data_IF_906383759774
#
_entry.id   IF_906383759774
#
_cell.length_a   1.000
_cell.length_b   1.000
_cell.length_c   1.000
_cell.angle_alpha   90.00
_cell.angle_beta   90.00
_cell.angle_gamma   90.00
#
_symmetry.space_group_name_H-M   'P 1'
#
loop_
_entity.id
_entity.type
_entity.pdbx_description
1 polymer ?
#
# COMPACT_ATOMS: atom_id res chain seq x y z
N UNK A 1 10.97 -12.64 -16.25
CA UNK A 1 10.14 -13.53 -16.15
C UNK A 1 10.71 -14.66 -15.78
N UNK A 2 9.42 -15.82 -15.32
CA UNK A 2 10.08 -17.29 -14.69
C UNK A 2 8.51 -17.75 -15.33
N UNK A 3 8.41 -19.22 -14.63
CA UNK A 3 7.26 -20.60 -14.56
C UNK A 3 6.64 -20.84 -13.07
N UNK A 4 5.25 -20.74 -13.60
CA UNK A 4 5.21 -21.21 -12.53
C UNK A 4 4.97 -22.53 -12.15
N UNK A 5 5.97 -23.89 -13.00
CA UNK A 5 6.62 -24.99 -12.42
C UNK A 5 7.71 -24.91 -11.71
N UNK A 6 8.71 -23.44 -11.24
CA UNK A 6 9.59 -23.63 -10.48
C UNK A 6 9.50 -24.00 -9.03
N UNK A 7 10.27 -24.62 -8.72
CA UNK A 7 10.48 -24.99 -7.42
C UNK A 7 10.71 -23.80 -6.47
N UNK A 8 9.45 -24.17 -5.48
CA UNK A 8 9.65 -23.05 -4.56
C UNK A 8 11.07 -23.40 -3.27
N UNK A 9 11.62 -24.60 -3.22
CA UNK A 9 12.46 -24.75 -2.14
C UNK A 9 13.69 -24.28 -2.79
N UNK A 10 13.79 -23.97 -4.23
CA UNK A 10 14.95 -23.76 -4.62
C UNK A 10 15.20 -22.05 -4.56
N UNK A 11 13.92 -21.46 -4.54
CA UNK A 11 13.51 -20.25 -4.68
C UNK A 11 13.29 -19.63 -3.89
N UNK A 12 13.17 -20.18 -2.54
CA UNK A 12 13.42 -19.63 -1.09
C UNK A 12 14.38 -19.79 -0.65
N UNK A 13 15.55 -20.68 -1.25
CA UNK A 13 16.92 -20.61 -0.73
C UNK A 13 17.79 -20.11 -1.30
N UNK A 14 17.25 -19.48 -2.61
CA UNK A 14 17.82 -18.34 -3.23
C UNK A 14 17.76 -16.51 -2.84
N UNK A 15 16.21 -16.63 -1.85
CA UNK A 15 15.76 -15.53 -1.68
C UNK A 15 14.74 -14.87 -2.84
N UNK A 16 14.51 -15.96 -3.24
CA UNK A 16 13.48 -15.81 -4.73
C UNK A 16 11.65 -15.57 -4.64
N UNK A 17 10.93 -14.76 -3.99
CA UNK A 17 9.60 -14.71 -4.55
C UNK A 17 9.06 -15.11 -5.40
N UNK A 18 8.09 -15.68 -5.85
CA UNK A 18 7.52 -16.29 -7.34
C UNK A 18 5.64 -15.82 -6.73
N UNK A 19 5.63 -14.62 -8.06
CA UNK A 19 4.41 -14.90 -8.43
C UNK A 19 3.37 -15.08 -9.59
N UNK A 20 2.73 -15.73 -9.54
CA UNK A 20 2.45 -17.07 -10.83
C UNK A 20 3.48 -17.15 -11.35
N UNK A 21 3.87 -16.64 -12.66
CA UNK A 21 5.18 -16.92 -13.69
C UNK A 21 5.79 -15.73 -13.42
N UNK A 22 5.95 -14.47 -12.44
CA UNK A 22 6.53 -13.64 -12.21
C UNK A 22 7.38 -13.96 -11.25
N UNK A 23 8.57 -12.98 -10.87
CA UNK A 23 9.81 -13.28 -9.51
C UNK A 23 9.81 -11.76 -9.56
N UNK A 24 10.51 -11.70 -8.12
CA UNK A 24 10.80 -10.94 -7.00
C UNK A 24 11.84 -11.33 -6.40
N UNK A 25 12.91 -10.83 -6.60
CA UNK A 25 13.99 -11.39 -5.73
C UNK A 25 14.01 -10.71 -4.18
N UNK A 26 14.82 -11.01 -3.30
CA UNK A 26 14.29 -10.49 -1.98
C UNK A 26 14.66 -9.03 -1.76
N UNK A 27 15.94 -9.00 -2.52
CA UNK A 27 16.45 -7.40 -2.78
C UNK A 27 15.72 -6.24 -2.74
N UNK A 28 14.11 -6.81 -3.42
CA UNK A 28 13.52 -5.22 -4.21
C UNK A 28 12.93 -4.76 -2.52
N UNK A 29 12.48 -5.71 -1.31
CA UNK A 29 11.92 -5.53 0.00
C UNK A 29 13.08 -5.19 0.71
N UNK A 30 14.16 -5.29 0.83
CA UNK A 30 15.06 -4.54 1.42
C UNK A 30 15.43 -3.42 0.90
N UNK A 31 14.94 -2.72 -0.39
CA UNK A 31 15.18 -1.66 -1.15
C UNK A 31 14.42 -0.58 -0.53
N UNK A 32 13.11 -1.62 -0.41
CA UNK A 32 12.05 -1.08 0.27
C UNK A 32 11.89 -0.40 1.34
N UNK A 33 11.89 -1.22 1.66
CA UNK A 33 12.80 -0.92 3.65
C UNK A 33 13.09 0.21 3.75
N UNK A 34 14.45 0.23 2.94
CA UNK A 34 15.39 1.56 2.98
C UNK A 34 14.48 2.75 2.41
N UNK A 35 13.72 2.44 1.89
CA UNK A 35 12.81 3.60 1.28
C UNK A 35 11.60 4.16 1.98
N UNK A 36 11.49 3.24 2.73
CA UNK A 36 9.96 3.40 3.31
C UNK A 36 10.05 4.58 4.99
N UNK A 37 10.72 3.68 5.19
CA UNK A 37 11.26 3.59 6.87
C UNK A 37 11.81 5.05 7.41
N UNK A 38 12.16 5.67 6.58
CA UNK A 38 12.88 7.53 6.79
C UNK A 38 11.60 8.43 6.73
N UNK A 39 10.35 7.71 5.70
CA UNK A 39 9.45 8.43 5.76
C UNK A 39 8.49 8.41 6.55
N UNK A 40 8.03 6.79 6.92
CA UNK A 40 7.04 6.92 8.61
C UNK A 40 7.98 7.49 9.30
N UNK A 41 9.25 7.57 9.12
CA UNK A 41 9.91 8.18 10.57
C UNK A 41 9.20 9.71 10.21
N UNK A 42 9.21 10.68 9.65
CA UNK A 42 8.99 11.41 9.36
C UNK A 42 7.35 11.77 9.55
N UNK A 43 6.68 11.43 9.25
CA UNK A 43 5.52 11.28 9.23
C UNK A 43 5.10 11.19 11.05
N UNK A 44 5.34 9.93 12.00
CA UNK A 44 5.22 10.01 13.10
C UNK A 44 5.92 11.23 13.45
N UNK A 45 7.20 11.55 13.31
CA UNK A 45 7.48 12.78 13.95
C UNK A 45 6.69 13.94 13.77
N UNK A 46 6.09 14.41 12.50
CA UNK A 46 5.28 15.49 12.04
C UNK A 46 3.75 15.32 13.14
N UNK A 47 3.15 14.64 13.01
CA UNK A 47 2.37 14.22 14.06
C UNK A 47 2.50 13.90 15.65
N UNK A 48 3.49 14.19 16.19
CA UNK A 48 3.95 14.17 17.59
C UNK A 48 3.37 12.92 18.18
N UNK A 49 3.72 11.34 18.15
CA UNK A 49 3.63 10.32 18.28
C UNK A 49 1.86 10.32 18.71
N UNK A 50 1.63 10.55 17.95
CA UNK A 50 -0.26 9.96 17.91
C UNK A 50 -0.63 10.06 16.37
N UNK A 51 -0.04 10.00 15.39
CA UNK A 51 -0.62 9.84 14.29
C UNK A 51 -1.57 8.99 13.62
N UNK A 52 -2.68 9.39 13.59
CA UNK A 52 -3.91 8.66 12.38
C UNK A 52 -3.74 9.51 11.41
N UNK A 53 -3.42 7.75 11.05
CA UNK A 53 -3.76 8.13 8.92
C UNK A 53 -4.49 7.04 8.84
N UNK A 54 -5.39 7.24 7.46
CA UNK A 54 -6.40 6.27 6.56
C UNK A 54 -5.34 5.79 5.95
N UNK A 55 -5.76 4.38 5.28
CA UNK A 55 -5.12 4.27 4.40
C UNK A 55 -4.69 4.80 3.10
N UNK A 56 -5.87 5.28 2.36
CA UNK A 56 -5.84 6.63 1.14
C UNK A 56 -5.04 7.85 1.67
N UNK A 57 -4.99 8.08 2.55
CA UNK A 57 -3.86 9.31 2.97
C UNK A 57 -2.16 8.79 2.62
N UNK A 58 -2.26 7.47 3.47
CA UNK A 58 -1.00 6.98 3.28
C UNK A 58 -0.12 6.77 1.97
N UNK A 59 -0.98 6.01 1.12
CA UNK A 59 -1.14 6.15 -0.08
C UNK A 59 -0.57 7.29 -1.33
N UNK A 60 -1.80 8.25 -0.79
CA UNK A 60 -1.41 9.64 -1.35
C UNK A 60 -0.19 10.14 -0.92
N UNK A 61 0.93 9.96 0.26
CA UNK A 61 1.75 10.63 0.66
C UNK A 61 2.90 8.98 0.23
N UNK A 62 2.90 8.53 -0.13
CA UNK A 62 3.79 7.54 -1.00
C UNK A 62 4.12 8.03 -2.32
N UNK A 63 3.00 8.18 -2.69
CA UNK A 63 2.64 8.71 -4.34
C UNK A 63 3.25 10.18 -4.57
N UNK A 64 3.40 10.74 -3.48
CA UNK A 64 4.00 11.98 -3.75
C UNK A 64 5.60 11.50 -3.12
N UNK A 65 6.34 10.78 -2.51
CA UNK A 65 7.48 10.45 -2.53
C UNK A 65 8.44 9.62 -3.55
N UNK A 66 7.47 8.98 -3.91
CA UNK A 66 7.89 8.04 -4.97
C UNK A 66 8.32 8.77 -5.85
N UNK A 67 8.11 10.38 -6.23
CA UNK A 67 8.60 11.25 -7.42
C UNK A 67 8.64 10.72 -8.74
N UNK A 68 7.89 9.32 -9.22
CA UNK A 68 8.37 8.80 -10.55
C UNK A 68 7.19 8.57 -11.53
N UNK A 69 7.03 9.10 -12.59
CA UNK A 69 6.04 9.19 -13.62
C UNK A 69 5.68 7.59 -14.00
N UNK A 70 6.12 6.74 -14.10
CA UNK A 70 6.27 5.32 -14.31
C UNK A 70 5.11 4.69 -12.77
N UNK A 71 4.51 5.68 -12.00
CA UNK A 71 4.08 5.33 -10.61
C UNK A 71 2.65 5.55 -10.67
N UNK A 72 2.02 4.52 -10.86
CA UNK A 72 0.47 4.51 -10.52
C UNK A 72 -0.23 5.80 -9.43
N UNK A 73 0.24 5.19 -8.12
CA UNK A 73 0.23 6.46 -7.32
C UNK A 73 0.73 7.62 -7.21
N UNK A 74 1.68 7.68 -8.04
CA UNK A 74 2.06 9.32 -8.11
C UNK A 74 1.03 10.17 -8.63
N UNK A 75 0.65 9.12 -10.38
CA UNK A 75 -0.31 10.11 -11.19
C UNK A 75 -1.89 10.07 -10.08
N UNK A 76 -2.03 8.86 -9.36
CA UNK A 76 -2.91 9.23 -8.45
C UNK A 76 -3.19 10.74 -7.18
N UNK A 77 -1.88 10.31 -6.94
CA UNK A 77 -2.03 11.74 -6.02
C UNK A 77 -1.75 13.18 -6.77
N UNK A 78 -1.09 12.81 -7.87
CA UNK A 78 -0.59 14.15 -8.87
C UNK A 78 -2.35 14.99 -8.76
N UNK A 79 -2.85 14.11 -9.50
CA UNK A 79 -4.75 14.07 -10.10
C UNK A 79 -5.65 13.99 -8.68
N UNK A 80 -5.33 14.27 -8.06
CA UNK A 80 -6.23 14.17 -6.84
C UNK A 80 -7.17 12.98 -7.08
N UNK A 81 -6.56 11.86 -7.27
CA UNK A 81 -7.31 10.91 -7.39
C UNK A 81 -7.01 9.81 -6.04
N UNK A 82 -8.34 9.14 -5.15
CA UNK A 82 -8.17 8.57 -4.42
C UNK A 82 -8.10 6.97 -4.31
N UNK A 83 -7.27 6.47 -3.55
CA UNK A 83 -6.59 4.79 -3.37
C UNK A 83 -7.45 4.61 -2.03
N UNK A 84 -8.46 3.77 -1.85
CA UNK A 84 -8.60 2.93 -1.03
C UNK A 84 -8.52 1.24 -0.85
N UNK A 85 -8.03 1.24 0.19
CA UNK A 85 -6.93 0.06 0.49
C UNK A 85 -7.55 -0.23 1.97
N UNK A 86 -8.75 -0.92 2.52
CA UNK A 86 -9.34 -1.20 3.90
C UNK A 86 -8.17 -2.20 4.57
N UNK A 87 -7.38 -3.17 3.52
CA UNK A 87 -6.18 -4.33 4.04
C UNK A 87 -5.10 -3.97 3.72
N UNK A 88 -4.68 -2.65 3.91
CA UNK A 88 -3.61 -2.03 3.85
C UNK A 88 -2.06 -2.84 4.30
N UNK A 89 -2.64 -3.46 5.65
CA UNK A 89 -1.37 -4.37 6.47
C UNK A 89 -1.20 -5.47 5.81
N UNK A 90 -1.80 -5.87 4.85
CA UNK A 90 -1.42 -7.45 4.70
C UNK A 90 -0.51 -7.30 3.19
N UNK A 91 0.33 -7.07 3.52
CA UNK A 91 1.43 -7.42 2.53
C UNK A 91 2.67 -6.81 3.33
N UNK A 92 3.83 -6.92 2.32
CA UNK A 92 5.34 -6.55 2.97
C UNK A 92 5.06 -5.12 3.11
N UNK A 93 4.10 -3.96 2.95
CA UNK A 93 3.78 -2.57 3.74
C UNK A 93 3.73 -2.64 5.29
N UNK A 94 2.54 -3.84 5.39
CA UNK A 94 2.28 -4.18 6.96
C UNK A 94 3.61 -5.07 7.65
N UNK A 95 4.39 -5.50 7.00
CA UNK A 95 5.71 -6.14 7.49
C UNK A 95 6.88 -4.65 8.02
N UNK A 96 6.61 -3.57 7.04
CA UNK A 96 6.95 -2.60 7.37
C UNK A 96 6.63 -1.92 8.63
N UNK A 97 5.20 -1.62 8.76
CA UNK A 97 4.72 -0.98 9.65
C UNK A 97 4.48 -2.23 11.00
N UNK A 98 5.11 -3.09 10.76
CA UNK A 98 5.34 -3.83 12.11
C UNK A 98 6.73 -3.18 12.48
N UNK A 99 7.63 -3.34 12.13
CA UNK A 99 8.98 -2.96 12.42
C UNK A 99 8.93 -1.80 13.27
N UNK A 100 8.32 -0.99 11.82
CA UNK A 100 8.72 0.63 12.46
C UNK A 100 7.97 0.49 13.56
N UNK A 101 7.09 0.09 14.15
CA UNK A 101 5.16 0.62 14.95
C UNK A 101 6.84 0.04 16.74
N UNK A 102 7.46 -1.02 16.30
CA UNK A 102 8.82 -1.56 17.42
C UNK A 102 9.49 -0.61 17.76
N UNK A 103 10.15 0.05 16.56
CA UNK A 103 10.98 1.45 17.24
C UNK A 103 10.86 2.36 17.12
N UNK A 104 9.35 3.02 16.56
CA UNK A 104 9.09 3.78 17.08
C UNK A 104 7.52 4.09 17.15
N UNK A 105 6.39 3.95 17.76
CA UNK A 105 5.23 3.69 18.34
C UNK A 105 4.83 4.96 17.72
N UNK A 106 3.21 4.95 17.69
CA UNK A 106 1.91 5.56 17.30
C UNK A 106 1.90 6.60 16.36
N UNK A 107 1.58 5.45 15.17
CA UNK A 107 1.09 5.40 14.01
C UNK A 107 -0.25 4.67 13.87
N UNK A 108 -0.90 5.20 14.21
CA UNK A 108 -2.66 4.03 13.78
C UNK A 108 -2.94 4.56 12.50
N UNK A 109 -3.71 3.55 11.69
CA UNK A 109 -4.01 2.90 10.74
C UNK A 109 -5.51 3.05 10.49
N UNK A 110 -6.27 4.13 10.50
CA UNK A 110 -8.23 4.08 11.00
C UNK A 110 -8.69 3.85 9.06
N UNK A 111 -9.00 2.96 9.57
CA UNK A 111 -10.37 2.15 8.03
C UNK A 111 -11.99 2.74 7.95
N UNK A 112 -12.20 3.43 9.78
CA UNK A 112 -13.76 3.72 9.39
C UNK A 112 -13.90 5.02 8.60
N UNK A 113 -12.87 5.88 8.80
CA UNK A 113 -13.27 7.42 7.78
C UNK A 113 -12.35 7.07 6.58
N UNK A 114 -11.73 5.96 5.88
CA UNK A 114 -11.80 5.67 4.56
C UNK A 114 -13.45 4.76 4.19
N UNK A 115 -13.70 4.02 4.76
CA UNK A 115 -15.18 3.84 4.44
C UNK A 115 -16.23 4.61 4.42
N UNK A 116 -16.13 5.32 5.44
CA UNK A 116 -17.07 6.99 5.31
C UNK A 116 -16.73 7.98 4.04
N UNK A 117 -15.53 8.31 3.89
CA UNK A 117 -15.19 8.97 1.88
C UNK A 117 -15.58 7.96 1.25
N UNK A 118 -15.46 6.90 1.48
CA UNK A 118 -15.61 6.02 -0.48
C UNK A 118 -17.34 5.65 -0.40
N UNK A 119 -17.94 5.58 0.75
CA UNK A 119 -19.47 5.65 0.92
C UNK A 119 -20.08 6.82 0.41
N UNK A 120 -19.04 8.44 0.81
CA UNK A 120 -19.68 9.48 0.47
C UNK A 120 -19.79 9.97 -1.15
N UNK A 121 -18.77 9.73 -1.76
CA UNK A 121 -17.95 9.84 -2.95
C UNK A 121 -19.66 8.85 -3.50
N UNK A 122 -19.95 7.88 -3.32
CA UNK A 122 -20.49 7.32 -4.11
C UNK A 122 -21.97 7.76 -3.60
N UNK A 123 -22.43 8.77 -2.84
CA UNK A 123 -24.02 9.02 -2.35
C UNK A 123 -24.04 9.90 -2.93
N UNK A 124 -22.94 10.84 -2.89
CA UNK A 124 -22.77 12.36 -3.64
C UNK A 124 -23.17 12.36 -5.11
N UNK A 125 -22.43 11.60 -5.47
CA UNK A 125 -22.38 10.61 -7.68
C UNK A 125 -23.68 10.97 -8.01
N UNK A 126 -24.05 11.88 -9.31
CA UNK A 126 -25.05 11.88 -9.80
C UNK A 126 -25.65 10.58 -10.60
N UNK A 127 -24.61 9.59 -10.89
CA UNK A 127 -24.67 8.63 -11.63
C UNK A 127 -23.07 7.96 -11.27
N UNK A 128 -22.78 7.07 -11.09
CA UNK A 128 -21.96 5.85 -10.61
C UNK A 128 -21.91 4.90 -11.87
N UNK A 129 -20.40 4.06 -12.26
CA UNK A 129 -19.54 3.63 -13.35
C UNK A 129 -18.78 3.22 -12.54
N UNK A 130 -18.76 1.87 -12.64
CA UNK A 130 -17.88 0.71 -12.25
C UNK A 130 -17.03 -0.40 -12.84
N UNK A 131 -15.54 -0.27 -12.84
CA UNK A 131 -14.56 -1.20 -13.88
C UNK A 131 -14.00 -1.96 -12.78
N UNK A 132 -14.54 -2.88 -13.18
CA UNK A 132 -13.74 -4.22 -11.48
C UNK A 132 -12.85 -5.15 -11.82
N UNK A 133 -11.62 -5.09 -11.58
CA UNK A 133 -10.55 -6.23 -13.00
C UNK A 133 -9.95 -7.19 -11.69
N UNK A 134 -10.84 -8.54 -11.48
CA UNK A 134 -11.05 -9.67 -10.59
C UNK A 134 -12.05 -9.78 -9.79
N UNK A 135 -11.32 -10.06 -8.29
CA UNK A 135 -12.69 -10.39 -7.23
C UNK A 135 -11.86 -10.16 -5.85
N UNK A 136 -12.74 -10.59 -4.66
CA UNK A 136 -12.13 -10.52 -3.24
C UNK A 136 -12.77 -9.03 -2.49
N UNK A 137 -11.94 -8.32 -1.79
CA UNK A 137 -12.23 -6.94 -1.23
C UNK A 137 -12.69 -6.05 -2.28
N UNK A 138 -11.87 -5.95 -3.50
CA UNK A 138 -11.84 -4.80 -4.49
C UNK A 138 -13.29 -4.94 -4.92
N UNK A 139 -13.93 -6.23 -5.25
CA UNK A 139 -15.18 -6.08 -5.98
C UNK A 139 -16.11 -5.50 -5.11
N UNK A 140 -16.13 -6.37 -3.48
CA UNK A 140 -16.94 -5.83 -2.82
C UNK A 140 -16.81 -4.58 -2.24
N UNK A 141 -15.48 -3.85 -2.00
CA UNK A 141 -16.02 -2.63 -1.47
C UNK A 141 -15.97 -1.72 -2.39
N UNK A 142 -16.04 -1.03 -3.50
CA UNK A 142 -16.55 -0.70 -4.52
C UNK A 142 -18.37 -0.78 -4.75
#
# INVERSE_FOLDING_TARGET
>A
VGEFTLNGQQLRANGINRIGNLLVPNDNYCKFEDWLMPILDRIVNENLNNCILTPSKLIEMLGQEINNEDSIYYWCSKNNIPVFCPAITDGSLGDMLYFHSYRKPGLKIDILEDLKKINNLAVHAKSTGMLILGGGIVKHHI
#
